data_IF_487243418719
#
_entry.id   IF_487243418719
#
_cell.length_a   1.000
_cell.length_b   1.000
_cell.length_c   1.000
_cell.angle_alpha   90.00
_cell.angle_beta   90.00
_cell.angle_gamma   90.00
#
_symmetry.space_group_name_H-M   'P 1'
#
loop_
_entity.id
_entity.type
_entity.pdbx_description
1 polymer ?
#
# COMPACT_ATOMS: atom_id res chain seq x y z
N UNK A 1 6.12 -1.07 4.12
CA UNK A 1 5.67 0.33 4.86
C UNK A 1 6.29 0.59 6.19
N UNK A 2 7.78 1.04 6.49
CA UNK A 2 8.14 1.54 7.47
C UNK A 2 7.82 2.86 8.26
N UNK A 3 7.21 3.37 9.18
CA UNK A 3 6.69 4.51 9.87
C UNK A 3 7.71 4.63 10.86
N UNK A 4 8.17 6.24 11.05
CA UNK A 4 9.29 6.33 12.18
C UNK A 4 8.78 7.28 12.99
N UNK A 5 8.45 6.97 14.26
CA UNK A 5 7.50 7.52 15.17
C UNK A 5 8.01 9.18 15.53
N UNK A 6 9.48 9.38 15.31
CA UNK A 6 9.62 10.72 14.56
C UNK A 6 9.60 11.83 13.65
N UNK A 7 8.79 10.69 12.66
CA UNK A 7 8.70 11.73 11.49
C UNK A 7 7.26 12.53 11.87
N UNK A 8 7.13 13.96 11.09
CA UNK A 8 6.31 14.78 11.20
C UNK A 8 5.06 14.40 10.69
N UNK A 9 4.85 13.36 10.04
CA UNK A 9 3.78 12.85 8.74
C UNK A 9 3.17 11.50 9.61
N UNK A 10 3.63 10.95 10.98
CA UNK A 10 3.90 10.04 11.94
C UNK A 10 2.15 9.12 11.68
N UNK A 11 1.40 10.21 12.42
CA UNK A 11 0.13 10.36 12.57
C UNK A 11 -0.77 9.54 11.48
N UNK A 12 -0.45 10.25 10.08
CA UNK A 12 -0.95 10.49 8.98
C UNK A 12 -0.59 9.24 8.07
N UNK A 13 0.71 8.97 8.19
CA UNK A 13 1.00 7.57 8.10
C UNK A 13 0.50 6.31 8.57
N UNK A 14 0.22 6.47 9.65
CA UNK A 14 -0.51 5.46 10.43
C UNK A 14 -2.14 5.02 10.17
N UNK A 15 -2.75 6.20 9.69
CA UNK A 15 -3.75 5.98 9.11
C UNK A 15 -3.60 5.55 7.89
N UNK A 16 -3.05 6.03 7.06
CA UNK A 16 -2.49 5.80 5.71
C UNK A 16 -2.77 4.01 5.76
N UNK A 17 -1.64 3.64 6.71
CA UNK A 17 -1.32 2.15 6.88
C UNK A 17 -2.38 1.56 7.24
N UNK A 18 -3.55 1.43 7.79
CA UNK A 18 -4.86 1.32 8.22
C UNK A 18 -5.48 0.91 7.27
N UNK A 19 -5.41 1.82 6.43
CA UNK A 19 -7.16 2.39 5.54
C UNK A 19 -6.06 1.34 4.34
N UNK A 20 -4.71 1.18 4.23
CA UNK A 20 -4.54 0.20 3.11
C UNK A 20 -4.54 -1.09 3.52
N UNK A 21 -4.55 -1.47 4.68
CA UNK A 21 -4.61 -3.17 5.20
C UNK A 21 -5.88 -3.53 5.27
N UNK A 22 -6.73 -2.73 4.42
CA UNK A 22 -8.62 -2.89 3.93
C UNK A 22 -8.05 -3.79 2.51
N UNK A 23 -7.38 -3.34 2.05
CA UNK A 23 -6.88 -3.48 0.50
C UNK A 23 -6.49 -4.86 0.11
N UNK A 24 -7.16 -5.69 -0.13
CA UNK A 24 -6.89 -7.11 -0.55
C UNK A 24 -6.40 -7.79 -1.72
N UNK A 25 -5.13 -7.94 -1.99
CA UNK A 25 -4.76 -8.71 -3.16
C UNK A 25 -5.92 -9.80 -3.41
N UNK A 26 -6.52 -9.78 -4.67
CA UNK A 26 -7.60 -11.00 -5.21
C UNK A 26 -6.82 -11.95 -5.14
N UNK A 27 -5.68 -12.42 -5.70
CA UNK A 27 -5.21 -13.74 -6.36
C UNK A 27 -4.42 -14.49 -4.76
N UNK A 28 -3.28 -12.98 -4.09
CA UNK A 28 -2.72 -13.87 -2.90
C UNK A 28 -3.87 -14.11 -1.42
N UNK A 29 -4.56 -12.92 -1.46
CA UNK A 29 -5.85 -13.20 -0.23
C UNK A 29 -4.90 -12.26 1.13
N UNK A 30 -3.71 -11.78 0.78
CA UNK A 30 -3.48 -11.39 2.02
C UNK A 30 -3.02 -9.53 1.94
N UNK A 31 -3.11 -8.79 2.78
CA UNK A 31 -3.60 -6.87 2.64
C UNK A 31 -2.04 -6.49 1.82
N UNK A 32 -2.15 -5.43 0.76
CA UNK A 32 -1.40 -5.17 0.34
C UNK A 32 0.04 -4.35 1.03
N UNK A 33 0.06 -4.21 2.53
CA UNK A 33 1.10 -4.01 3.55
C UNK A 33 1.93 -5.10 3.30
N UNK A 34 1.05 -6.09 4.13
CA UNK A 34 1.70 -7.47 4.37
C UNK A 34 2.34 -7.54 3.46
N UNK A 35 2.10 -7.46 2.42
CA UNK A 35 2.56 -8.10 0.53
C UNK A 35 3.75 -7.37 0.31
N UNK A 36 3.89 -6.20 1.23
CA UNK A 36 5.61 -5.29 0.66
C UNK A 36 5.12 -4.48 -0.55
N UNK A 37 3.94 -4.69 -1.03
CA UNK A 37 3.40 -3.53 -2.39
C UNK A 37 3.59 -2.30 -2.52
N UNK A 38 3.38 -1.30 -1.07
CA UNK A 38 3.46 -0.37 -0.61
C UNK A 38 4.90 -0.04 -0.06
N UNK A 39 5.63 1.08 -1.37
CA UNK A 39 7.35 1.51 -1.70
C UNK A 39 6.68 2.77 -0.40
N UNK A 40 6.10 3.44 -0.60
CA UNK A 40 5.78 5.06 0.14
C UNK A 40 4.44 5.46 0.06
N UNK A 41 4.28 6.54 0.99
CA UNK A 41 3.39 7.75 0.97
C UNK A 41 3.65 8.96 1.36
N UNK A 42 3.57 9.75 0.87
CA UNK A 42 4.06 11.13 0.49
C UNK A 42 2.80 12.12 0.98
N UNK A 43 3.03 12.95 2.26
CA UNK A 43 2.22 13.33 2.22
C UNK A 43 2.33 15.05 2.62
N UNK A 44 3.74 15.79 2.04
CA UNK A 44 4.18 17.12 1.90
C UNK A 44 3.60 17.55 1.15
N UNK A 45 2.74 17.60 0.21
CA UNK A 45 1.32 18.30 -0.23
C UNK A 45 0.17 18.27 0.55
N UNK A 46 0.04 19.32 0.99
CA UNK A 46 -1.04 19.49 1.93
C UNK A 46 -2.86 19.10 1.45
N UNK A 47 -2.79 19.20 -0.10
CA UNK A 47 -3.92 18.90 -0.26
C UNK A 47 -3.97 17.63 -1.84
N UNK A 48 -3.12 16.82 -1.39
CA UNK A 48 -2.61 15.59 -2.05
C UNK A 48 -1.92 14.15 -1.28
N UNK A 49 -2.28 13.18 -1.38
CA UNK A 49 -1.55 12.19 -0.75
C UNK A 49 -1.39 11.17 -2.05
N UNK A 50 0.05 10.79 -1.58
CA UNK A 50 0.57 10.06 -3.03
C UNK A 50 1.34 9.03 -2.91
N UNK A 51 1.04 8.02 -3.28
CA UNK A 51 1.38 6.58 -2.60
C UNK A 51 2.14 5.74 -3.56
N UNK A 52 3.24 5.40 -3.75
CA UNK A 52 4.18 4.31 -4.67
C UNK A 52 3.91 3.30 -4.26
N UNK A 53 3.72 2.61 -4.94
CA UNK A 53 3.73 0.88 -5.29
C UNK A 53 3.78 0.07 -6.19
N UNK A 54 3.62 -1.03 -5.92
CA UNK A 54 3.88 -1.96 -6.99
C UNK A 54 3.15 -3.15 -7.44
N UNK A 55 3.28 -3.60 -7.90
CA UNK A 55 2.02 -5.37 -8.15
C UNK A 55 2.62 -6.60 -8.25
N UNK A 56 2.28 -7.08 -7.30
CA UNK A 56 2.84 -8.77 -7.55
C UNK A 56 3.48 -9.17 -9.06
N UNK A 57 2.70 -9.17 -9.91
CA UNK A 57 2.76 -9.45 -11.54
C UNK A 57 2.99 -8.37 -11.94
N UNK A 58 3.32 -8.40 -13.16
CA UNK A 58 3.39 -7.35 -14.02
C UNK A 58 2.49 -7.69 -15.30
N UNK A 59 1.45 -6.55 -15.67
CA UNK A 59 -0.12 -7.44 -16.39
C UNK A 59 -1.21 -7.70 -15.95
N UNK A 60 -0.89 -8.16 -14.82
CA UNK A 60 -1.79 -8.64 -13.42
C UNK A 60 -3.21 -7.81 -14.01
N UNK A 61 -4.16 -8.85 -14.45
CA UNK A 61 -5.39 -8.08 -14.87
C UNK A 61 -6.53 -7.59 -13.51
N UNK A 62 -5.68 -8.28 -12.31
CA UNK A 62 -6.48 -7.57 -11.13
C UNK A 62 -5.79 -6.45 -10.77
N UNK A 63 -5.01 -5.71 -11.21
CA UNK A 63 -4.12 -4.37 -10.83
C UNK A 63 -4.89 -3.24 -11.16
N UNK A 64 -6.00 -3.38 -11.64
CA UNK A 64 -7.13 -1.63 -11.48
C UNK A 64 -7.80 -2.06 -10.54
N UNK A 65 -7.90 -3.24 -10.08
CA UNK A 65 -9.09 -3.57 -8.47
C UNK A 65 -8.09 -3.19 -7.28
N UNK A 66 -6.82 -3.46 -7.44
CA UNK A 66 -6.02 -3.46 -6.08
C UNK A 66 -5.67 -1.57 -5.61
N UNK A 67 -5.37 -1.07 -7.25
CA UNK A 67 -5.06 0.63 -7.32
C UNK A 67 -6.30 1.59 -6.81
N UNK A 68 -7.57 0.83 -7.56
CA UNK A 68 -8.81 1.63 -7.47
C UNK A 68 -8.89 1.71 -5.69
N UNK A 69 -9.02 0.26 -5.09
CA UNK A 69 -8.96 -0.35 -3.82
C UNK A 69 -8.30 0.84 -3.23
N UNK A 70 -7.23 1.17 -3.10
CA UNK A 70 -5.97 1.91 -2.88
C UNK A 70 -6.75 3.35 -2.90
N UNK A 71 -7.11 3.89 -3.60
CA UNK A 71 -7.62 5.35 -4.21
C UNK A 71 -9.22 5.18 -3.44
N UNK A 72 -9.63 4.17 -3.10
CA UNK A 72 -11.20 4.56 -2.40
C UNK A 72 -10.60 4.66 -0.57
N UNK A 73 -9.82 3.28 -0.58
CA UNK A 73 -9.17 3.57 1.04
C UNK A 73 -8.96 4.86 1.23
N UNK A 74 -7.86 5.44 0.77
CA UNK A 74 -7.37 6.71 1.18
C UNK A 74 -8.52 7.89 0.47
N UNK A 75 -8.88 8.27 -0.16
CA UNK A 75 -9.97 8.63 0.19
C UNK A 75 -10.93 8.50 1.09
N UNK A 76 -11.25 7.83 1.44
CA UNK A 76 -12.17 7.70 2.79
C UNK A 76 -11.54 8.09 3.62
N UNK A 77 -10.48 8.24 4.24
CA UNK A 77 -9.38 8.16 5.03
C UNK A 77 -8.76 9.24 5.01
N UNK A 78 -8.73 10.23 3.73
CA UNK A 78 -8.44 11.54 3.54
C UNK A 78 -9.66 12.02 2.62
N UNK A 79 -10.29 13.06 3.02
CA UNK A 79 -11.92 13.18 1.99
C UNK A 79 -11.18 14.39 1.51
N UNK A 80 -9.95 15.20 2.74
CA UNK A 80 -10.08 16.31 1.97
C UNK A 80 -8.54 16.59 1.50
N UNK A 81 -8.05 15.26 0.95
CA UNK A 81 -7.08 15.48 0.21
C UNK A 81 -7.41 14.83 -1.49
N UNK A 82 -6.63 15.05 -2.37
CA UNK A 82 -6.49 14.27 -3.60
C UNK A 82 -5.73 13.02 -3.14
N UNK A 83 -5.73 11.92 -3.90
CA UNK A 83 -5.20 11.11 -4.19
C UNK A 83 -4.55 10.55 -5.58
N UNK A 84 -3.09 10.59 -5.27
CA UNK A 84 -2.24 9.84 -6.30
C UNK A 84 -1.99 8.32 -6.49
N UNK A 85 -2.18 7.45 -7.03
CA UNK A 85 -1.51 6.22 -6.71
C UNK A 85 -0.41 6.07 -8.11
N UNK A 86 1.10 6.15 -7.80
CA UNK A 86 1.50 5.72 -9.40
C UNK A 86 2.70 3.91 -8.84
N UNK A 87 2.07 3.29 -9.78
CA UNK A 87 2.59 2.14 -9.84
C UNK A 87 4.01 2.16 -10.77
N UNK A 88 5.11 1.46 -9.66
CA UNK A 88 6.38 1.49 -10.11
C UNK A 88 6.98 0.08 -10.01
N UNK A 89 7.81 -0.36 -11.27
CA UNK A 89 8.41 -1.43 -11.32
C UNK A 89 10.03 -1.79 -10.81
N UNK A 90 10.40 -0.91 -10.14
CA UNK A 90 11.63 -0.78 -9.83
C UNK A 90 11.56 -0.58 -8.27
N UNK A 91 12.17 -0.96 -7.04
CA UNK A 91 12.86 -2.32 -7.05
C UNK A 91 11.87 -3.54 -7.15
N UNK A 92 11.79 -4.13 -8.29
CA UNK A 92 11.14 -5.13 -8.56
C UNK A 92 10.52 -6.12 -7.15
N UNK A 93 8.88 -6.22 -6.74
CA UNK A 93 8.48 -7.29 -5.98
C UNK A 93 8.88 -8.86 -6.01
N UNK A 94 9.49 -9.24 -4.86
CA UNK A 94 9.53 -10.67 -4.36
C UNK A 94 8.85 -11.12 -3.16
N UNK A 95 8.98 -12.71 -3.12
CA UNK A 95 8.58 -12.96 -1.61
C UNK A 95 9.13 -12.84 -0.43
N UNK A 96 10.50 -11.84 -0.42
CA UNK A 96 11.16 -11.48 0.76
C UNK A 96 10.85 -10.30 1.25
N UNK A 97 9.80 -9.50 0.90
CA UNK A 97 9.15 -8.12 0.91
C UNK A 97 7.77 -8.51 1.72
N UNK A 98 7.39 -9.89 2.17
CA UNK A 98 6.17 -9.90 2.25
C UNK A 98 6.76 -10.21 3.90
N UNK A 99 5.41 -9.53 4.72
CA UNK A 99 5.74 -9.60 6.33
C UNK A 99 5.62 -10.72 6.91
N UNK A 100 6.21 -11.00 7.85
CA UNK A 100 5.95 -12.64 8.82
C UNK A 100 4.59 -12.65 8.36
N UNK A 101 3.76 -11.86 9.10
CA UNK A 101 2.19 -12.07 9.13
C UNK A 101 1.13 -12.59 8.08
N UNK A 102 2.43 -11.58 7.00
CA UNK A 102 1.97 -11.95 5.62
C UNK A 102 2.00 -13.04 5.09
N UNK A 103 3.38 -14.02 5.49
CA UNK A 103 3.86 -15.14 5.64
C UNK A 103 3.19 -15.88 5.86
N UNK A 104 2.30 -16.02 7.21
CA UNK A 104 1.52 -16.78 7.87
C UNK A 104 0.25 -16.76 7.60
N UNK A 105 -0.02 -15.91 6.63
CA UNK A 105 -1.82 -16.20 6.49
C UNK A 105 -1.41 -16.41 4.80
N UNK A 106 -0.03 -16.93 4.53
CA UNK A 106 -0.30 -17.62 2.57
C UNK A 106 0.11 -18.98 3.16
N UNK A 107 0.60 -19.00 4.38
CA UNK A 107 1.28 -20.87 4.70
C UNK A 107 2.68 -21.33 4.67
N UNK A 108 3.16 -19.89 4.47
CA UNK A 108 4.48 -20.07 3.64
C UNK A 108 5.97 -20.38 4.99
N UNK A 109 5.33 -19.84 6.48
CA UNK A 109 6.67 -20.16 7.06
C UNK A 109 6.92 -21.46 7.22
#
# INVERSE_FOLDING_TARGET
MEIKLNDPFAAEMLKAQTALMQVIDPELYVNIIDLGLVYGVDFTDVTTVKVTMTLSTPGCPMGEAITGGVENALATAFPDRDIEVEVVWEPRWNYNMITDEGKAQMGLD
#
